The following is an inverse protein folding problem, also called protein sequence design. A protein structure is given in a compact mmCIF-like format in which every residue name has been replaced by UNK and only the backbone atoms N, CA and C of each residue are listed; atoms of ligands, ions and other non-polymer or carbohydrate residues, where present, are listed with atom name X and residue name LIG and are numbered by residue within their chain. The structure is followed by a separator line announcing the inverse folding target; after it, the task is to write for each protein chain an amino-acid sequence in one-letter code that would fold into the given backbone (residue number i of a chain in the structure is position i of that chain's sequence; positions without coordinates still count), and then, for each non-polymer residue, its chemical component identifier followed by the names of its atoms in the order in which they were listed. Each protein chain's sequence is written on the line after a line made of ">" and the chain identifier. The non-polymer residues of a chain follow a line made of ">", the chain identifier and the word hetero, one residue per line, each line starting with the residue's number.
data_IF_872783267539
#
_entry.id   IF_872783267539
#
_cell.length_a   1.000
_cell.length_b   1.000
_cell.length_c   1.000
_cell.angle_alpha   90.00
_cell.angle_beta   90.00
_cell.angle_gamma   90.00
#
_symmetry.space_group_name_H-M   'P 1'
#
loop_
_entity.id
_entity.type
_entity.pdbx_description
1 polymer ?
#
# COMPACT_ATOMS: atom_id res chain seq x y z
N UNK A 1 0.14 17.52 -36.33
CA UNK A 1 0.09 16.61 -35.47
C UNK A 1 1.63 17.44 -35.14
N UNK A 2 1.56 17.97 -34.18
CA UNK A 2 3.22 18.39 -33.80
C UNK A 2 3.55 17.32 -33.24
N UNK A 3 5.01 16.73 -33.83
CA UNK A 3 5.88 16.00 -33.54
C UNK A 3 6.05 16.21 -32.53
N UNK A 4 6.53 15.52 -31.51
CA UNK A 4 6.85 15.28 -30.09
C UNK A 4 8.24 15.10 -30.23
N UNK A 5 8.67 16.53 -29.77
CA UNK A 5 10.34 16.70 -29.61
C UNK A 5 11.18 16.40 -28.80
N UNK A 6 10.43 15.95 -28.07
CA UNK A 6 11.22 16.19 -26.06
C UNK A 6 11.90 14.40 -26.18
N UNK A 7 12.40 13.35 -26.93
CA UNK A 7 13.33 12.66 -27.44
C UNK A 7 12.32 11.18 -26.66
N UNK A 8 11.17 11.34 -26.54
CA UNK A 8 9.88 10.27 -25.74
C UNK A 8 10.14 10.36 -24.44
N UNK A 9 10.51 11.57 -23.91
CA UNK A 9 10.48 11.44 -22.36
C UNK A 9 9.12 12.01 -22.14
N UNK A 10 8.16 11.25 -21.17
CA UNK A 10 7.01 11.66 -20.58
C UNK A 10 7.24 12.84 -19.75
N UNK A 11 6.49 14.14 -19.87
CA UNK A 11 6.56 15.11 -18.95
C UNK A 11 6.19 14.89 -17.31
N UNK A 12 7.09 15.72 -16.50
CA UNK A 12 7.14 15.72 -15.15
C UNK A 12 6.00 16.50 -14.17
N UNK A 13 5.16 16.04 -13.25
CA UNK A 13 4.19 16.80 -12.57
C UNK A 13 4.97 16.69 -11.50
N UNK A 14 4.34 17.77 -10.31
CA UNK A 14 4.33 17.47 -9.01
C UNK A 14 4.50 16.45 -8.51
N UNK A 15 5.05 16.43 -7.16
CA UNK A 15 3.91 14.99 -6.52
C UNK A 15 2.79 15.44 -6.33
N UNK A 16 1.86 14.23 -6.29
CA UNK A 16 0.17 14.53 -5.77
C UNK A 16 0.18 14.53 -4.65
N UNK A 17 -0.53 15.28 -4.05
CA UNK A 17 -1.27 15.62 -2.90
C UNK A 17 -1.94 13.87 -2.75
N UNK A 18 -1.18 13.44 -1.26
CA UNK A 18 -1.61 12.19 -0.83
C UNK A 18 -1.25 12.08 0.74
N UNK A 19 -2.20 11.21 1.19
CA UNK A 19 -1.88 10.53 2.70
C UNK A 19 -1.38 9.36 2.90
N UNK A 20 -1.34 7.98 1.96
CA UNK A 20 -0.68 7.20 1.86
C UNK A 20 0.01 6.92 0.60
N UNK A 21 1.49 6.81 1.52
CA UNK A 21 2.35 6.48 0.10
C UNK A 21 3.33 5.41 0.92
N UNK A 22 3.79 4.64 -0.44
CA UNK A 22 5.09 3.51 0.26
C UNK A 22 5.54 3.49 -0.96
N UNK A 23 6.96 3.52 -0.90
CA UNK A 23 7.68 2.67 -1.38
C UNK A 23 7.65 1.36 -2.29
N UNK A 24 7.79 1.39 -3.77
CA UNK A 24 7.73 -0.24 -4.31
C UNK A 24 8.39 -0.14 -5.41
N UNK A 25 9.35 -1.40 -5.26
CA UNK A 25 10.38 -1.42 -6.76
C UNK A 25 11.24 -0.12 -6.06
N UNK A 26 11.62 0.47 -7.33
CA UNK A 26 12.62 1.51 -7.61
C UNK A 26 11.57 2.78 -7.87
N UNK A 27 10.34 2.41 -6.91
CA UNK A 27 9.57 4.02 -7.27
C UNK A 27 8.73 4.24 -5.83
N UNK A 28 8.07 5.62 -6.22
CA UNK A 28 7.06 5.89 -4.94
C UNK A 28 6.20 5.65 -5.41
N UNK A 29 4.89 4.40 -4.42
CA UNK A 29 3.44 4.65 -4.99
C UNK A 29 2.25 5.38 -3.75
N UNK A 30 1.39 5.92 -4.20
CA UNK A 30 0.79 6.74 -3.30
C UNK A 30 -0.78 7.12 -3.92
N UNK A 31 -1.52 7.04 -2.96
CA UNK A 31 -2.96 7.30 -2.91
C UNK A 31 -3.19 8.53 -3.07
N UNK A 32 -4.61 8.46 -4.60
CA UNK A 32 -4.72 10.21 -5.14
C UNK A 32 -5.63 11.15 -3.67
N UNK A 33 -5.60 11.66 -3.26
CA UNK A 33 -6.61 12.28 -2.25
C UNK A 33 -7.79 12.82 -2.80
N UNK A 34 -8.00 12.95 -4.15
CA UNK A 34 -9.36 13.31 -5.16
C UNK A 34 -9.74 11.92 -5.73
N UNK A 35 -8.57 10.96 -5.76
CA UNK A 35 -9.65 10.04 -6.22
C UNK A 35 -9.38 8.36 -5.11
N UNK A 36 -9.66 8.36 -3.96
CA UNK A 36 -9.17 7.35 -3.05
C UNK A 36 -8.93 5.62 -3.84
N UNK A 37 -9.58 5.64 -5.31
CA UNK A 37 -9.48 4.55 -5.88
C UNK A 37 -8.23 4.43 -6.62
N UNK A 38 -7.67 5.26 -6.73
CA UNK A 38 -6.58 5.87 -8.09
C UNK A 38 -5.30 5.98 -7.29
N UNK A 39 -4.14 4.61 -7.26
CA UNK A 39 -2.62 4.85 -7.07
C UNK A 39 -2.23 5.73 -8.25
N UNK A 40 -0.74 6.70 -7.86
CA UNK A 40 -0.55 7.04 -8.28
C UNK A 40 0.69 6.90 -8.50
N UNK A 41 1.85 6.49 -9.08
CA UNK A 41 3.29 5.49 -8.88
C UNK A 41 4.17 7.04 -9.78
N UNK A 42 5.61 7.05 -9.76
CA UNK A 42 6.64 7.62 -10.10
C UNK A 42 7.18 7.19 -11.09
N UNK A 43 7.98 7.71 -11.41
CA UNK A 43 9.39 7.63 -12.53
C UNK A 43 10.39 6.60 -11.97
N UNK A 44 10.81 5.29 -12.45
CA UNK A 44 11.99 4.92 -11.33
C UNK A 44 12.90 5.91 -10.91
N UNK A 45 13.43 6.05 -9.44
CA UNK A 45 14.02 6.90 -8.96
C UNK A 45 15.75 6.43 -9.65
N UNK A 46 16.23 7.93 -9.94
CA UNK A 46 17.83 7.81 -10.34
C UNK A 46 18.45 8.06 -8.74
N UNK A 47 19.92 7.27 -8.42
CA UNK A 47 20.35 7.81 -7.39
C UNK A 47 20.47 9.40 -7.42
N UNK A 48 20.30 9.85 -5.83
CA UNK A 48 20.44 11.22 -5.90
C UNK A 48 19.50 12.13 -6.71
N UNK A 49 18.96 11.59 -7.65
CA UNK A 49 18.06 12.59 -8.50
C UNK A 49 16.87 12.78 -7.71
N UNK A 50 15.82 13.95 -7.93
CA UNK A 50 14.29 14.18 -7.31
C UNK A 50 13.53 12.37 -7.70
N UNK A 51 12.27 12.73 -6.84
CA UNK A 51 10.97 11.81 -7.17
C UNK A 51 9.54 12.40 -8.33
N UNK A 52 10.00 12.08 -9.71
CA UNK A 52 9.41 12.41 -10.84
C UNK A 52 7.91 11.85 -10.99
N UNK A 53 7.42 12.51 -11.27
CA UNK A 53 5.93 12.29 -11.12
C UNK A 53 5.18 12.31 -13.03
N UNK A 54 4.40 11.24 -13.38
CA UNK A 54 3.62 11.61 -14.55
C UNK A 54 1.67 11.51 -14.49
N UNK A 55 1.08 12.28 -15.71
CA UNK A 55 -0.47 11.78 -15.32
C UNK A 55 -0.46 10.81 -15.77
N UNK A 56 0.43 9.81 -16.42
CA UNK A 56 0.22 9.04 -16.96
C UNK A 56 0.63 7.66 -16.33
N UNK A 57 1.44 7.82 -14.89
CA UNK A 57 1.41 6.76 -14.18
C UNK A 57 0.83 6.78 -13.54
N UNK A 58 -0.49 6.23 -13.22
CA UNK A 58 -1.68 5.74 -12.55
C UNK A 58 -2.51 4.00 -12.68
N UNK A 59 -2.96 3.92 -11.58
CA UNK A 59 -3.51 2.95 -11.48
C UNK A 59 -5.02 2.60 -11.02
N UNK A 60 -5.93 2.26 -11.73
CA UNK A 60 -7.30 3.00 -10.58
C UNK A 60 -8.16 1.52 -10.54
N UNK A 61 -8.52 1.10 -9.55
CA UNK A 61 -8.83 0.00 -8.53
C UNK A 61 -10.50 -0.11 -9.28
N UNK A 62 -10.61 -0.17 -10.55
CA UNK A 62 -12.43 -0.14 -10.73
C UNK A 62 -13.42 -0.84 -9.59
N UNK A 63 -12.84 -1.98 -8.92
CA UNK A 63 -13.48 -2.79 -7.92
C UNK A 63 -13.58 -2.52 -6.80
N UNK A 64 -12.52 -1.29 -6.24
CA UNK A 64 -12.27 -0.93 -5.02
C UNK A 64 -13.29 0.20 -4.86
N UNK A 65 -13.40 0.42 -3.13
CA UNK A 65 -14.15 1.12 -2.71
C UNK A 65 -13.39 2.61 -1.88
N UNK A 66 -12.24 2.22 -1.27
CA UNK A 66 -11.33 3.07 -0.91
C UNK A 66 -10.55 2.46 -0.21
N UNK A 67 -8.88 3.14 -0.82
CA UNK A 67 -7.70 2.28 -0.43
C UNK A 67 -7.35 2.80 1.20
N UNK A 68 -6.76 1.90 1.86
CA UNK A 68 -6.98 2.71 3.51
C UNK A 68 -5.65 2.38 3.72
N UNK A 69 -4.48 1.18 3.34
CA UNK A 69 -3.16 0.86 3.39
C UNK A 69 -2.76 0.43 2.04
N UNK A 70 -1.50 1.22 2.48
CA UNK A 70 -0.43 0.18 1.31
C UNK A 70 1.22 -0.76 1.87
N UNK A 71 1.55 -1.49 1.30
CA UNK A 71 2.90 -2.16 1.50
C UNK A 71 3.15 -2.55 0.66
N UNK A 72 4.76 -2.69 0.70
CA UNK A 72 5.19 -3.84 -0.08
C UNK A 72 5.74 -5.03 0.58
N UNK A 73 5.33 -6.46 0.25
CA UNK A 73 5.67 -7.66 0.79
C UNK A 73 6.14 -8.56 -0.46
N UNK A 74 6.89 -8.99 0.28
CA UNK A 74 7.75 -10.56 -1.09
C UNK A 74 6.99 -9.71 -2.24
N UNK A 75 7.98 -8.36 -2.90
CA UNK A 75 8.13 -8.09 -4.20
C UNK A 75 6.84 -7.69 -4.97
N UNK A 76 5.43 -7.87 -4.09
CA UNK A 76 4.30 -7.68 -4.16
C UNK A 76 4.33 -5.98 -3.33
N UNK A 77 3.45 -5.05 -4.27
CA UNK A 77 2.53 -4.52 -3.89
C UNK A 77 1.39 -4.78 -3.20
N UNK A 78 1.31 -5.15 -1.86
CA UNK A 78 -0.16 -5.30 -1.61
C UNK A 78 -0.91 -3.75 -1.21
N UNK A 79 -2.50 -3.35 -1.74
CA UNK A 79 -3.20 -2.94 -1.40
C UNK A 79 -4.76 -3.36 -0.61
N UNK A 80 -4.59 -2.60 0.68
CA UNK A 80 -5.77 -2.57 1.72
C UNK A 80 -6.88 -1.57 1.41
N UNK A 81 -8.09 -2.09 1.40
CA UNK A 81 -9.49 -1.65 1.83
C UNK A 81 -9.94 -1.70 3.06
N UNK A 82 -11.35 -1.76 3.65
CA UNK A 82 -11.77 -1.72 4.52
C UNK A 82 -11.95 -3.42 4.79
N UNK A 83 -12.63 -3.59 3.49
CA UNK A 83 -12.69 -5.51 3.51
C UNK A 83 -12.39 -6.05 2.58
N UNK A 84 -10.99 -5.34 1.68
CA UNK A 84 -10.91 -6.55 0.55
C UNK A 84 -9.10 -6.09 0.81
N UNK A 85 -8.15 -7.18 -0.29
CA UNK A 85 -7.12 -7.00 -0.15
C UNK A 85 -6.47 -7.33 -1.68
N UNK A 86 -5.79 -6.36 -2.14
CA UNK A 86 -5.65 -6.60 -3.53
C UNK A 86 -4.10 -6.45 -3.63
N UNK A 87 -3.42 -7.64 -4.40
CA UNK A 87 -2.00 -6.83 -5.22
C UNK A 87 -1.55 -6.60 -6.10
N UNK A 88 -0.73 -6.36 -6.66
CA UNK A 88 0.35 -6.29 -7.60
C UNK A 88 1.16 -6.59 -8.03
N UNK A 89 1.51 -6.96 -8.88
CA UNK A 89 3.31 -7.40 -9.06
C UNK A 89 3.77 -6.66 -10.40
N UNK A 90 5.19 -6.84 -10.70
CA UNK A 90 6.20 -6.71 -11.90
C UNK A 90 6.71 -4.92 -11.47
N UNK A 91 7.52 -4.66 -12.78
CA UNK A 91 8.45 -3.43 -12.70
C UNK A 91 7.55 -2.33 -12.82
N UNK A 92 6.52 -2.30 -13.12
CA UNK A 92 5.89 -0.96 -13.83
C UNK A 92 6.69 -0.50 -15.50
N UNK A 93 6.18 0.18 -16.19
CA UNK A 93 6.66 0.81 -16.87
C UNK A 93 7.81 1.50 -17.17
N UNK A 94 8.90 1.66 -18.07
CA UNK A 94 10.25 2.55 -18.31
C UNK A 94 9.81 4.11 -18.07
N UNK A 95 10.34 4.83 -17.38
CA UNK A 95 10.59 6.32 -17.13
C UNK A 95 9.72 7.06 -18.75
N UNK A 96 9.89 6.16 -20.00
CA UNK A 96 9.35 6.90 -20.60
C UNK A 96 8.06 6.14 -21.07
N UNK A 97 7.53 5.57 -20.07
CA UNK A 97 6.40 4.97 -20.90
C UNK A 97 6.24 3.47 -21.00
N UNK A 98 7.53 3.02 -21.86
CA UNK A 98 7.16 2.08 -22.63
C UNK A 98 7.82 0.80 -21.70
N UNK A 99 7.40 -0.71 -22.88
CA UNK A 99 7.75 -1.87 -21.67
C UNK A 99 6.99 -2.16 -20.52
N UNK A 100 6.41 -3.10 -20.25
CA UNK A 100 6.24 -3.65 -18.44
C UNK A 100 5.08 -3.18 -18.06
N UNK A 101 4.14 -3.13 -18.22
CA UNK A 101 2.79 -2.62 -17.31
C UNK A 101 3.15 -3.79 -15.80
N UNK A 102 2.52 -2.49 -14.95
CA UNK A 102 2.31 -3.68 -13.68
C UNK A 102 0.80 -4.34 -13.77
N UNK A 103 1.07 -5.53 -13.21
CA UNK A 103 -0.14 -6.96 -13.39
C UNK A 103 -1.24 -5.98 -12.76
N UNK A 104 -2.44 -6.72 -13.34
CA UNK A 104 -3.78 -5.63 -13.75
C UNK A 104 -3.68 -6.30 -11.77
N UNK A 105 -4.54 -5.57 -10.93
CA UNK A 105 -5.02 -5.96 -9.75
C UNK A 105 -5.63 -7.42 -9.19
N UNK A 106 -5.11 -8.19 -8.48
CA UNK A 106 -5.52 -9.66 -8.29
C UNK A 106 -6.06 -9.44 -6.70
N UNK A 107 -7.35 -9.97 -5.99
CA UNK A 107 -7.92 -10.03 -5.10
C UNK A 107 -7.10 -11.43 -4.43
N UNK A 108 -6.66 -11.02 -3.00
CA UNK A 108 -6.27 -11.77 -1.94
C UNK A 108 -7.80 -12.42 -1.74
N UNK A 109 -8.14 -11.30 -1.08
CA UNK A 109 -9.34 -12.17 0.21
C UNK A 109 -10.33 -10.84 0.20
N UNK A 110 -11.92 -11.15 -0.18
CA UNK A 110 -13.00 -10.20 -0.33
C UNK A 110 -14.14 -9.97 1.40
N UNK A 111 -12.96 -10.32 1.84
CA UNK A 111 -13.35 -10.47 3.37
C UNK A 111 -13.20 -9.59 4.64
N UNK A 112 -12.12 -9.53 4.58
CA UNK A 112 -11.09 -8.95 5.80
C UNK A 112 -9.73 -8.31 4.97
N UNK A 113 -9.84 -6.73 5.40
CA UNK A 113 -9.04 -5.63 4.92
C UNK A 113 -8.86 -4.99 5.93
N UNK A 114 -7.53 -3.60 5.80
CA UNK A 114 -7.27 -2.72 7.15
C UNK A 114 -7.68 -1.93 6.78
N UNK A 115 -8.58 -1.66 8.07
CA UNK A 115 -9.52 -0.32 8.47
C UNK A 115 -8.37 1.00 8.20
N UNK A 116 -7.32 1.23 9.07
CA UNK A 116 -6.23 2.04 8.81
C UNK A 116 -4.85 1.73 8.87
N UNK A 117 -4.12 2.85 7.90
CA UNK A 117 -2.91 2.28 7.78
C UNK A 117 -2.21 2.66 8.70
N UNK A 118 -2.28 2.99 9.71
CA UNK A 118 -1.65 3.02 11.29
C UNK A 118 -1.38 1.79 11.95
N UNK A 119 -2.37 0.78 11.41
CA UNK A 119 -2.35 -0.69 12.01
C UNK A 119 -1.54 -1.19 11.60
N UNK A 120 -1.02 -0.74 10.39
CA UNK A 120 -0.09 -1.76 9.49
C UNK A 120 1.24 -2.20 9.89
N UNK A 121 1.93 -3.60 10.13
CA UNK A 121 3.38 -3.55 10.47
C UNK A 121 3.75 -4.61 9.88
N UNK A 122 4.73 -4.55 9.37
CA UNK A 122 5.76 -5.56 8.21
C UNK A 122 6.37 -6.29 9.14
N UNK A 123 6.35 -7.27 9.62
CA UNK A 123 7.22 -8.26 10.50
C UNK A 123 7.42 -9.80 9.81
N UNK A 124 8.67 -10.62 9.80
CA UNK A 124 9.15 -11.79 9.40
C UNK A 124 8.67 -12.39 8.70
N UNK A 125 7.31 -12.90 9.35
CA UNK A 125 5.95 -13.95 9.09
C UNK A 125 5.11 -12.98 8.09
N UNK A 126 5.02 -11.68 7.97
CA UNK A 126 3.63 -11.79 7.07
C UNK A 126 3.58 -9.83 7.64
N UNK A 127 2.41 -9.53 7.12
CA UNK A 127 2.09 -8.27 7.15
C UNK A 127 0.46 -8.07 8.13
N UNK A 128 0.93 -7.67 9.37
CA UNK A 128 -0.06 -7.78 10.47
C UNK A 128 -0.91 -6.39 10.10
N UNK A 129 -2.30 -6.06 10.72
CA UNK A 129 -3.18 -5.10 10.69
C UNK A 129 -4.77 -5.48 11.55
N UNK A 130 -5.67 -4.21 11.70
CA UNK A 130 -6.43 -3.92 12.53
C UNK A 130 -7.43 -4.15 11.21
N UNK A 131 -8.18 -4.78 10.84
CA UNK A 131 -9.60 -5.08 10.18
C UNK A 131 -10.80 -4.66 11.43
N UNK A 132 -12.17 -4.73 10.95
CA UNK A 132 -12.91 -4.63 11.28
C UNK A 132 -13.46 -5.23 12.17
N UNK A 133 -13.09 -6.96 11.97
CA UNK A 133 -13.61 -7.96 12.45
C UNK A 133 -12.08 -8.70 13.48
N UNK A 134 -11.24 -7.34 13.80
CA UNK A 134 -10.55 -7.77 14.45
C UNK A 134 -8.70 -7.74 13.82
N UNK A 135 -7.86 -8.48 14.72
CA UNK A 135 -5.94 -8.44 14.35
C UNK A 135 -5.84 -9.40 13.31
N UNK A 136 -5.63 -9.39 12.23
CA UNK A 136 -5.35 -10.31 11.37
C UNK A 136 -3.84 -10.38 10.84
N UNK A 137 -3.30 -11.49 10.55
CA UNK A 137 -1.51 -11.77 9.73
C UNK A 137 -2.54 -11.84 8.48
N UNK A 138 -1.27 -11.44 7.35
CA UNK A 138 -1.36 -11.64 6.21
C UNK A 138 -0.19 -12.41 5.82
N UNK A 139 0.04 -13.70 5.68
CA UNK A 139 1.27 -14.15 5.45
C UNK A 139 1.26 -14.22 4.05
N UNK A 140 2.79 -14.84 4.22
CA UNK A 140 3.41 -15.19 2.70
C UNK A 140 3.07 -16.20 2.04
N UNK A 141 1.86 -16.65 2.26
CA UNK A 141 1.13 -17.17 1.11
C UNK A 141 -0.13 -16.44 0.52
N UNK A 142 0.09 -15.55 1.09
CA UNK A 142 -1.38 -14.36 0.66
C UNK A 142 -2.54 -15.13 1.49
N UNK A 143 -2.27 -15.83 2.47
CA UNK A 143 -3.92 -15.91 3.66
C UNK A 143 -3.75 -15.24 4.60
N UNK A 144 -5.33 -15.04 4.83
CA UNK A 144 -5.29 -14.12 6.16
C UNK A 144 -5.47 -14.50 7.00
N UNK A 145 -5.59 -14.90 8.34
CA UNK A 145 -5.39 -15.69 9.72
C UNK A 145 -5.70 -15.03 10.56
N UNK A 146 -6.78 -14.99 11.43
CA UNK A 146 -7.25 -14.14 12.49
C UNK A 146 -6.41 -14.63 13.67
N UNK A 147 -5.60 -13.58 14.34
CA UNK A 147 -4.69 -13.65 15.33
C UNK A 147 -4.84 -12.73 16.56
N UNK A 148 -6.03 -12.28 16.31
CA UNK A 148 -6.68 -11.08 17.61
C UNK A 148 -7.63 -11.77 18.54
N UNK A 149 -7.73 -12.97 18.87
CA UNK A 149 -8.30 -13.79 19.95
C UNK A 149 -7.83 -13.23 21.45
N UNK A 150 -6.80 -13.26 21.87
CA UNK A 150 -6.49 -12.85 23.03
C UNK A 150 -6.51 -11.42 23.33
N UNK A 151 -6.96 -10.29 22.28
CA UNK A 151 -7.39 -8.90 22.58
C UNK A 151 -8.42 -8.42 22.17
N UNK A 152 -9.44 -9.20 21.92
CA UNK A 152 -10.67 -9.31 21.28
C UNK A 152 -11.82 -8.27 21.69
N UNK A 153 -10.98 -8.12 23.34
CA UNK A 153 -11.91 -6.82 24.02
C UNK A 153 -11.57 -5.34 23.54
N UNK A 154 -10.66 -5.45 22.57
CA UNK A 154 -10.20 -3.78 22.02
C UNK A 154 -10.39 -4.04 20.76
N UNK A 155 -11.03 -4.52 20.03
CA UNK A 155 -11.23 -4.62 18.80
C UNK A 155 -12.36 -3.53 18.55
N UNK A 156 -13.00 -2.92 19.51
CA UNK A 156 -13.44 -1.85 18.82
C UNK A 156 -12.78 -0.54 19.26
N UNK A 157 -11.38 -0.31 19.96
CA UNK A 157 -10.98 0.50 20.16
C UNK A 157 -9.70 0.71 18.24
N UNK A 158 -9.41 2.11 17.88
CA UNK A 158 -8.96 2.58 17.05
C UNK A 158 -7.08 2.52 17.23
N UNK A 159 -6.45 1.65 16.33
CA UNK A 159 -5.10 1.51 16.37
C UNK A 159 -4.63 2.59 15.68
N UNK A 160 -3.61 3.71 16.88
CA UNK A 160 -3.49 5.23 16.05
C UNK A 160 -1.50 4.61 15.96
N UNK A 161 -1.00 3.47 16.23
CA UNK A 161 0.43 3.38 15.94
C UNK A 161 0.63 1.92 16.41
N UNK A 162 1.62 1.23 15.54
CA UNK A 162 1.81 -0.05 15.31
C UNK A 162 3.35 -0.22 15.28
N UNK A 163 4.39 -0.56 16.00
CA UNK A 163 5.44 -0.83 15.95
C UNK A 163 5.72 -2.17 16.08
N UNK A 164 7.05 -3.07 15.15
CA UNK A 164 7.56 -4.13 15.78
C UNK A 164 8.66 -3.51 16.74
N UNK A 165 8.83 -4.75 17.60
CA UNK A 165 10.07 -4.40 18.79
C UNK A 165 10.87 -5.07 18.14
N UNK A 166 11.71 -5.21 17.39
CA UNK A 166 12.79 -6.19 16.93
C UNK A 166 13.66 -7.38 17.67
N UNK A 167 14.29 -6.73 19.09
CA UNK A 167 14.76 -7.32 20.13
C UNK A 167 13.79 -8.07 20.76
N UNK A 168 12.38 -7.65 20.59
CA UNK A 168 11.47 -8.60 21.80
C UNK A 168 10.86 -9.54 20.99
N UNK A 169 10.95 -9.05 19.27
CA UNK A 169 10.26 -9.77 18.65
C UNK A 169 8.40 -9.87 19.09
N UNK A 170 8.22 -8.59 19.12
CA UNK A 170 6.78 -8.49 20.08
C UNK A 170 5.88 -7.10 19.15
N UNK A 171 4.93 -7.58 18.56
CA UNK A 171 4.35 -5.86 17.91
C UNK A 171 3.67 -5.26 19.13
N UNK A 172 3.72 -3.88 19.44
CA UNK A 172 2.67 -2.76 20.47
C UNK A 172 2.06 -1.86 19.32
N UNK A 173 0.87 -2.33 19.74
CA UNK A 173 -0.49 -1.37 19.00
C UNK A 173 -0.44 -0.57 20.19
N UNK A 174 -0.72 1.15 19.92
CA UNK A 174 -1.24 2.06 20.85
C UNK A 174 -2.41 2.69 20.11
N UNK A 175 -3.57 2.49 21.15
CA UNK A 175 -5.19 2.59 20.92
C UNK A 175 -5.28 4.10 21.24
N UNK A 176 -6.64 4.58 20.68
CA UNK A 176 -7.33 6.04 20.66
C UNK A 176 -7.73 6.09 22.01
N UNK A 177 -7.65 5.20 23.15
CA UNK A 177 -7.78 5.60 24.20
C UNK A 177 -6.53 5.90 25.12
N UNK A 178 -5.43 5.58 24.56
CA UNK A 178 -4.20 5.46 24.96
C UNK A 178 -3.57 3.97 25.47
N UNK A 179 -4.17 3.28 25.63
CA UNK A 179 -3.66 1.68 25.87
C UNK A 179 -2.50 1.44 24.92
N UNK A 180 -1.58 0.75 25.55
CA UNK A 180 -0.94 -0.34 24.37
C UNK A 180 -1.06 -1.71 24.79
N UNK A 181 -1.18 -2.42 23.54
CA UNK A 181 -1.69 -3.61 23.48
C UNK A 181 -0.36 -4.39 22.90
#
# INVERSE_FOLDING_TARGET
>A
QSLYTNGGQIENIPPPASLILTPYKNRLVCVSSENPKKLIYSKNRVPLGPVEFSDVFSIVLNKATRITALSEFDQKLIIFEPNQIFYITGNGPTSTGAQNDFSPPQVITGDVGCSNTNSLVLMPLGLMFQSNKGIYLLDRSLQTVYIGAEVEAYNDLTITSAELIQNENQIRYLTSDGRCL
#
